data_IF_690125783843
#
_entry.id   IF_690125783843
#
_cell.length_a   1.000
_cell.length_b   1.000
_cell.length_c   1.000
_cell.angle_alpha   90.00
_cell.angle_beta   90.00
_cell.angle_gamma   90.00
#
_symmetry.space_group_name_H-M   'P 1'
#
loop_
_entity.id
_entity.type
_entity.pdbx_description
1 polymer ?
#
# COMPACT_ATOMS: atom_id res chain seq x y z
N UNK A 1 0.78 -27.60 21.36
CA UNK A 1 -0.03 -27.94 20.07
C UNK A 1 -1.45 -27.77 19.95
N UNK A 2 -1.66 -26.79 21.27
CA UNK A 2 -3.11 -26.15 20.78
C UNK A 2 -3.04 -24.47 20.60
N UNK A 3 -1.96 -24.12 21.07
CA UNK A 3 -1.73 -22.59 20.81
C UNK A 3 -1.13 -21.99 19.43
N UNK A 4 -1.26 -22.91 18.67
CA UNK A 4 -0.35 -22.11 17.08
C UNK A 4 -1.54 -21.69 16.73
N UNK A 5 -2.85 -22.16 16.45
CA UNK A 5 -3.70 -21.70 15.45
C UNK A 5 -4.63 -20.48 15.75
N UNK A 6 -4.39 -19.43 16.94
CA UNK A 6 -4.60 -18.23 17.39
C UNK A 6 -4.29 -17.10 16.54
N UNK A 7 -2.67 -17.25 16.76
CA UNK A 7 -1.82 -16.00 16.64
C UNK A 7 -1.49 -15.75 15.02
N UNK A 8 -1.35 -16.77 13.91
CA UNK A 8 -1.47 -16.22 12.53
C UNK A 8 -3.05 -16.06 12.12
N UNK A 9 -3.71 -15.75 12.93
CA UNK A 9 -5.01 -15.69 12.38
C UNK A 9 -5.22 -14.23 12.11
N UNK A 10 -4.83 -13.12 12.64
CA UNK A 10 -5.15 -11.97 12.75
C UNK A 10 -4.78 -11.49 11.83
N UNK A 11 -3.37 -12.05 10.88
CA UNK A 11 -3.52 -11.50 9.49
C UNK A 11 -2.73 -12.89 8.38
N UNK A 12 -2.98 -13.67 8.88
CA UNK A 12 -3.16 -15.08 7.61
C UNK A 12 -4.58 -15.93 7.36
N UNK A 13 -5.69 -15.47 8.22
CA UNK A 13 -6.61 -16.54 7.86
C UNK A 13 -7.84 -16.09 7.46
N UNK A 14 -7.81 -15.43 6.11
CA UNK A 14 -8.82 -15.43 5.58
C UNK A 14 -9.12 -17.30 4.77
N UNK A 15 -9.10 -18.19 5.30
CA UNK A 15 -8.99 -19.35 4.85
C UNK A 15 -10.11 -19.62 4.08
N UNK A 16 -10.74 -19.38 3.18
CA UNK A 16 -12.07 -20.04 1.89
C UNK A 16 -12.15 -21.71 2.89
N UNK A 17 -13.21 -21.21 2.97
CA UNK A 17 -14.02 -22.88 3.68
C UNK A 17 -14.56 -22.72 2.34
N UNK A 18 -14.77 -23.37 1.26
CA UNK A 18 -15.23 -23.72 0.34
C UNK A 18 -16.32 -25.13 0.97
N UNK A 19 -17.18 -24.80 1.58
CA UNK A 19 -18.26 -26.02 1.24
C UNK A 19 -18.99 -25.74 0.06
N UNK A 20 -19.09 -26.63 -0.39
CA UNK A 20 -20.22 -26.69 -1.98
C UNK A 20 -21.24 -27.04 -1.44
N UNK A 21 -21.80 -25.98 -2.02
CA UNK A 21 -23.85 -26.17 -1.56
C UNK A 21 -23.45 -24.64 -2.69
N UNK A 22 -24.29 -24.82 -3.96
CA UNK A 22 -24.26 -23.86 -5.43
C UNK A 22 -25.40 -23.51 -4.42
N UNK A 23 -25.51 -22.18 -3.31
CA UNK A 23 -26.29 -21.13 -2.89
C UNK A 23 -25.81 -20.11 -4.29
N UNK A 24 -26.37 -19.92 -5.03
CA UNK A 24 -26.04 -18.59 -5.50
C UNK A 24 -26.89 -17.41 -4.72
N UNK A 25 -25.83 -16.95 -3.79
CA UNK A 25 -26.40 -15.67 -2.68
C UNK A 25 -26.91 -14.85 -3.78
N UNK A 26 -28.12 -14.12 -3.19
CA UNK A 26 -28.62 -12.89 -4.32
C UNK A 26 -27.20 -12.15 -4.02
N UNK A 27 -26.88 -11.41 -5.21
CA UNK A 27 -25.57 -10.54 -5.01
C UNK A 27 -26.17 -9.18 -4.38
N UNK A 28 -25.34 -8.86 -2.99
CA UNK A 28 -26.05 -7.84 -1.91
C UNK A 28 -26.12 -6.18 -2.74
N UNK A 29 -27.40 -5.79 -3.32
CA UNK A 29 -27.71 -4.80 -3.91
C UNK A 29 -27.05 -3.22 -3.81
N UNK A 30 -25.97 -3.74 -2.66
CA UNK A 30 -25.94 -2.35 -1.72
C UNK A 30 -24.30 -2.23 -2.58
N UNK A 31 -23.65 -3.58 -2.70
CA UNK A 31 -22.52 -3.57 -3.29
C UNK A 31 -22.73 -3.25 -4.95
N UNK A 32 -23.57 -3.72 -5.83
CA UNK A 32 -23.59 -3.12 -7.26
C UNK A 32 -24.09 -1.64 -7.19
N UNK A 33 -24.67 -0.98 -6.24
CA UNK A 33 -24.80 0.58 -5.82
C UNK A 33 -23.50 1.34 -6.04
N UNK A 34 -22.68 0.63 -4.80
CA UNK A 34 -21.64 1.38 -4.67
C UNK A 34 -20.63 1.02 -5.95
N UNK A 35 -21.00 -0.02 -6.38
CA UNK A 35 -19.70 -0.06 -7.67
C UNK A 35 -20.37 0.56 -8.88
N UNK A 36 -21.39 0.99 -8.92
CA UNK A 36 -22.41 2.20 -10.03
C UNK A 36 -21.53 3.86 -9.94
N UNK A 37 -21.63 3.56 -7.87
CA UNK A 37 -20.82 5.42 -7.55
C UNK A 37 -19.60 5.26 -7.68
N UNK A 38 -18.54 4.37 -7.54
CA UNK A 38 -17.30 4.32 -7.77
C UNK A 38 -16.85 4.39 -9.57
N UNK A 39 -18.10 3.96 -10.44
CA UNK A 39 -17.79 4.65 -11.85
C UNK A 39 -18.23 5.91 -12.09
N UNK A 40 -19.26 6.80 -11.12
CA UNK A 40 -18.98 8.17 -10.68
C UNK A 40 -18.00 8.46 -10.51
N UNK A 41 -17.14 8.42 -9.57
CA UNK A 41 -15.94 9.07 -8.52
C UNK A 41 -14.95 8.89 -9.93
N UNK A 42 -15.05 7.52 -10.29
CA UNK A 42 -14.04 7.59 -11.38
C UNK A 42 -14.21 8.21 -12.74
N UNK A 43 -14.62 8.64 -13.04
CA UNK A 43 -15.33 10.08 -14.53
C UNK A 43 -15.26 11.23 -13.60
N UNK A 44 -15.62 11.66 -12.88
CA UNK A 44 -15.77 12.77 -12.01
C UNK A 44 -14.26 12.76 -11.75
N UNK A 45 -13.16 11.97 -11.51
CA UNK A 45 -11.42 12.65 -11.18
C UNK A 45 -10.66 12.49 -12.44
N UNK A 46 -11.37 11.77 -14.05
CA UNK A 46 -11.20 11.72 -15.29
C UNK A 46 -11.56 13.66 -15.77
N UNK A 47 -12.43 14.25 -14.64
CA UNK A 47 -13.50 15.37 -15.61
C UNK A 47 -14.20 15.08 -16.89
N UNK A 48 -14.72 14.01 -16.92
CA UNK A 48 -15.46 13.82 -18.27
C UNK A 48 -16.75 13.69 -17.52
N UNK A 49 -17.04 15.03 -18.10
CA UNK A 49 -18.69 15.51 -17.93
C UNK A 49 -19.37 14.39 -19.04
N UNK A 50 -19.42 13.93 -20.36
CA UNK A 50 -20.00 13.30 -21.18
C UNK A 50 -20.38 12.17 -20.53
N UNK A 51 -19.05 11.08 -19.77
CA UNK A 51 -19.17 9.88 -19.35
C UNK A 51 -20.00 9.83 -18.09
N UNK A 52 -19.89 10.67 -17.62
CA UNK A 52 -20.76 11.35 -16.33
C UNK A 52 -22.03 11.35 -16.66
N UNK A 53 -22.49 12.30 -17.92
CA UNK A 53 -24.15 12.30 -18.24
C UNK A 53 -24.66 11.08 -18.82
N UNK A 54 -23.55 10.39 -19.71
CA UNK A 54 -24.46 9.35 -20.52
C UNK A 54 -24.28 8.06 -19.24
N UNK A 55 -23.42 7.55 -18.52
CA UNK A 55 -23.26 6.19 -17.94
C UNK A 55 -23.85 6.07 -15.84
N UNK A 56 -23.95 7.73 -15.82
CA UNK A 56 -24.08 7.74 -14.24
C UNK A 56 -25.39 8.23 -13.93
N UNK A 57 -26.13 9.30 -15.12
CA UNK A 57 -27.67 9.71 -14.46
C UNK A 57 -28.78 8.69 -15.35
N UNK A 58 -29.76 8.27 -15.08
CA UNK A 58 -31.00 8.50 -15.76
C UNK A 58 -31.33 9.67 -16.13
N UNK A 59 -31.57 9.19 -17.35
CA UNK A 59 -32.22 10.61 -18.25
C UNK A 59 -33.74 10.88 -18.50
N UNK A 60 -34.73 11.67 -17.69
CA UNK A 60 -34.33 13.17 -16.97
C UNK A 60 -34.19 12.80 -15.81
N UNK A 61 -33.30 13.39 -15.56
CA UNK A 61 -32.83 13.45 -13.70
C UNK A 61 -33.03 14.33 -12.88
N UNK A 62 -33.12 14.87 -11.32
CA UNK A 62 -33.53 16.22 -11.26
C UNK A 62 -31.70 16.66 -10.25
N UNK A 63 -31.57 17.51 -10.24
CA UNK A 63 -30.32 18.25 -9.96
C UNK A 63 -30.17 19.43 -8.98
N UNK A 64 -30.06 19.71 -7.76
CA UNK A 64 -30.32 20.45 -7.18
C UNK A 64 -29.07 21.23 -6.84
N UNK A 65 -28.46 22.41 -7.18
CA UNK A 65 -27.14 23.00 -6.80
C UNK A 65 -27.69 24.82 -6.95
N UNK A 66 -28.52 25.17 -7.24
CA UNK A 66 -28.87 26.71 -6.87
C UNK A 66 -30.47 26.50 -7.20
N UNK A 67 -31.11 25.84 -8.22
CA UNK A 67 -32.13 25.46 -7.99
C UNK A 67 -32.63 24.29 -8.55
N UNK A 68 -34.34 23.40 -8.27
CA UNK A 68 -33.92 22.07 -8.55
C UNK A 68 -34.28 22.35 -9.96
N UNK A 69 -33.89 21.34 -11.12
CA UNK A 69 -34.15 21.80 -12.35
C UNK A 69 -34.29 20.37 -12.73
N UNK A 70 -35.16 20.25 -13.49
CA UNK A 70 -35.15 18.76 -14.28
C UNK A 70 -34.15 18.51 -15.80
N UNK A 71 -32.93 17.85 -15.65
CA UNK A 71 -32.06 18.07 -16.68
C UNK A 71 -32.43 16.69 -17.53
N UNK A 72 -32.19 16.66 -18.79
CA UNK A 72 -31.48 15.79 -19.59
C UNK A 72 -30.45 15.54 -19.58
N UNK A 73 -29.56 14.40 -20.62
CA UNK A 73 -28.05 14.50 -20.54
C UNK A 73 -27.40 15.09 -21.09
N UNK A 74 -27.96 16.10 -21.94
CA UNK A 74 -27.13 17.37 -22.74
C UNK A 74 -27.09 18.56 -21.79
N UNK A 75 -28.04 18.55 -20.64
CA UNK A 75 -27.90 19.65 -19.75
C UNK A 75 -26.89 19.36 -18.28
N UNK A 76 -27.10 18.40 -18.30
CA UNK A 76 -26.35 17.54 -17.17
C UNK A 76 -24.53 17.69 -17.61
N UNK A 77 -24.35 17.32 -18.83
CA UNK A 77 -23.10 17.14 -19.42
C UNK A 77 -22.88 18.64 -19.63
N UNK A 78 -23.56 19.34 -19.42
CA UNK A 78 -22.98 21.09 -19.52
C UNK A 78 -22.73 21.41 -18.45
N UNK A 79 -23.52 21.09 -17.49
CA UNK A 79 -23.48 21.62 -15.79
C UNK A 79 -22.09 21.04 -15.56
N UNK A 80 -21.69 19.75 -15.49
CA UNK A 80 -19.98 18.93 -15.22
C UNK A 80 -19.19 19.80 -15.85
N UNK A 81 -19.10 20.37 -17.13
CA UNK A 81 -18.16 21.08 -18.12
C UNK A 81 -17.90 22.63 -17.33
N UNK A 82 -19.47 22.69 -16.68
CA UNK A 82 -19.14 24.42 -15.99
C UNK A 82 -18.03 24.12 -14.59
N UNK A 83 -18.66 23.16 -13.90
CA UNK A 83 -18.07 22.91 -12.27
C UNK A 83 -16.41 22.30 -13.03
N UNK A 84 -15.97 21.72 -14.18
CA UNK A 84 -14.92 21.01 -14.41
C UNK A 84 -14.08 22.13 -14.69
N UNK A 85 -14.53 23.17 -15.31
CA UNK A 85 -13.78 24.87 -16.12
C UNK A 85 -13.60 25.01 -14.39
N UNK A 86 -14.42 25.46 -13.39
CA UNK A 86 -14.03 25.97 -11.84
C UNK A 86 -12.97 25.30 -11.52
N UNK A 87 -12.75 24.01 -11.21
CA UNK A 87 -11.69 22.97 -10.59
C UNK A 87 -10.71 22.97 -11.34
N UNK A 88 -10.66 23.24 -12.60
CA UNK A 88 -9.13 23.03 -12.77
C UNK A 88 -8.68 24.66 -13.33
N UNK A 89 -9.13 25.35 -12.70
CA UNK A 89 -8.81 27.02 -12.16
C UNK A 89 -8.28 27.05 -10.73
N UNK A 90 -8.61 26.04 -10.46
CA UNK A 90 -8.23 25.79 -8.78
C UNK A 90 -7.13 24.83 -8.53
N UNK A 91 -7.13 24.29 -9.59
CA UNK A 91 -5.74 23.28 -9.29
C UNK A 91 -6.35 22.33 -8.39
N UNK A 92 -7.78 22.00 -8.61
CA UNK A 92 -8.19 20.55 -8.37
C UNK A 92 -7.23 19.43 -8.65
N UNK A 93 -7.38 18.07 -7.75
CA UNK A 93 -6.84 17.24 -7.96
C UNK A 93 -7.52 16.03 -7.86
N UNK A 94 -7.69 15.80 -6.48
CA UNK A 94 -9.03 14.83 -6.11
C UNK A 94 -9.41 14.79 -4.76
N UNK A 95 -11.02 13.94 -4.83
CA UNK A 95 -11.58 14.28 -3.52
C UNK A 95 -11.30 13.09 -2.92
N UNK A 96 -11.54 13.06 -1.27
CA UNK A 96 -11.64 12.01 -0.50
C UNK A 96 -13.05 12.04 0.17
N UNK A 97 -13.45 11.31 -0.03
CA UNK A 97 -14.95 10.62 -0.12
C UNK A 97 -15.69 9.65 1.06
N UNK A 98 -16.07 9.77 1.65
CA UNK A 98 -16.72 8.99 3.03
C UNK A 98 -18.15 8.77 2.54
N UNK A 99 -18.98 7.84 2.45
CA UNK A 99 -20.15 7.36 1.15
C UNK A 99 -21.22 6.39 2.89
N UNK A 100 -22.15 7.07 2.75
CA UNK A 100 -23.21 6.44 3.20
C UNK A 100 -24.20 5.90 2.27
N UNK A 101 -24.37 4.50 2.29
CA UNK A 101 -25.67 4.00 1.31
C UNK A 101 -26.96 3.51 2.34
N UNK A 102 -28.02 4.10 2.21
CA UNK A 102 -28.95 4.12 2.99
C UNK A 102 -30.05 3.17 1.79
N UNK A 103 -30.85 2.23 2.42
CA UNK A 103 -31.69 1.36 1.20
C UNK A 103 -33.23 1.96 1.28
N UNK A 104 -33.32 2.18 0.72
CA UNK A 104 -35.07 2.87 0.57
C UNK A 104 -35.73 1.30 -0.03
N UNK A 105 -35.32 0.67 -1.28
CA UNK A 105 -35.70 -0.49 -1.43
C UNK A 105 -34.82 -1.50 -2.24
N UNK A 106 -35.16 -2.64 -2.94
CA UNK A 106 -34.22 -3.12 -3.63
C UNK A 106 -34.05 -2.51 -4.88
N UNK A 107 -34.54 -1.79 -5.38
CA UNK A 107 -34.01 -0.74 -6.77
C UNK A 107 -33.61 0.68 -6.27
N UNK A 108 -33.85 0.75 -4.93
CA UNK A 108 -33.18 2.55 -4.70
C UNK A 108 -32.59 2.39 -3.14
N UNK A 109 -31.43 3.14 -3.42
CA UNK A 109 -30.48 3.54 -1.96
C UNK A 109 -30.29 5.68 -2.26
N UNK A 110 -30.21 5.91 -1.38
CA UNK A 110 -29.87 7.39 -0.90
C UNK A 110 -28.74 7.14 -0.44
N UNK A 111 -27.89 7.97 -1.28
CA UNK A 111 -26.19 8.15 -1.06
C UNK A 111 -25.64 9.49 -0.48
N UNK A 112 -25.08 9.44 0.60
CA UNK A 112 -24.76 10.54 1.37
C UNK A 112 -23.78 10.51 1.21
N UNK A 113 -22.61 11.97 0.69
CA UNK A 113 -21.15 11.56 0.64
C UNK A 113 -20.56 13.14 1.10
N UNK A 114 -20.26 12.56 2.39
CA UNK A 114 -18.88 13.77 3.03
C UNK A 114 -17.76 13.35 1.88
N UNK A 115 -17.41 14.85 1.94
CA UNK A 115 -15.88 14.67 1.68
C UNK A 115 -14.99 16.07 1.38
N UNK A 116 -13.87 16.04 1.08
CA UNK A 116 -12.70 17.14 1.16
C UNK A 116 -12.38 16.73 -0.09
N UNK A 117 -12.14 17.97 -0.89
CA UNK A 117 -11.02 18.40 -2.35
C UNK A 117 -9.93 18.68 -2.26
N UNK A 118 -8.60 18.08 -3.08
CA UNK A 118 -7.38 18.57 -2.73
C UNK A 118 -6.63 19.23 -4.27
N UNK A 119 -5.69 19.93 -3.75
CA UNK A 119 -5.19 20.38 -5.03
C UNK A 119 -4.25 19.56 -5.43
N UNK A 120 -2.86 19.62 -6.36
CA UNK A 120 -1.93 18.98 -7.03
C UNK A 120 -0.79 19.15 -5.84
N UNK A 121 -0.78 19.68 -4.88
CA UNK A 121 0.19 20.24 -3.78
C UNK A 121 -0.33 19.70 -2.86
N UNK A 122 -1.16 19.15 -2.67
CA UNK A 122 -1.90 18.17 -1.28
C UNK A 122 -2.66 19.05 -0.65
N UNK A 123 -2.85 20.07 -0.35
CA UNK A 123 -3.26 21.50 0.23
C UNK A 123 -4.91 20.96 -0.06
N UNK A 124 -5.36 21.25 1.46
CA UNK A 124 -7.22 21.32 1.10
C UNK A 124 -7.64 22.87 0.07
N UNK A 125 -7.91 22.38 -0.81
CA UNK A 125 -8.65 23.20 -2.16
C UNK A 125 -10.20 23.50 -0.98
N UNK A 126 -11.03 22.69 -0.64
CA UNK A 126 -12.18 22.62 -0.08
C UNK A 126 -12.23 21.59 0.59
N UNK A 127 -13.21 22.19 2.08
CA UNK A 127 -13.15 21.02 3.03
C UNK A 127 -14.83 20.79 3.59
N UNK A 128 -15.42 19.37 4.03
CA UNK A 128 -16.82 19.99 4.79
C UNK A 128 -17.49 19.89 3.96
N UNK A 129 -17.28 19.59 2.41
CA UNK A 129 -18.21 19.48 1.86
C UNK A 129 -19.54 17.76 1.52
N UNK A 130 -20.91 18.12 1.58
CA UNK A 130 -21.68 17.11 1.39
C UNK A 130 -22.58 17.37 0.48
N UNK A 131 -23.11 15.92 -0.04
CA UNK A 131 -24.00 16.32 -1.00
C UNK A 131 -24.58 14.53 -1.05
N UNK A 132 -26.13 14.51 -1.21
CA UNK A 132 -26.74 13.13 -1.29
C UNK A 132 -27.29 13.01 -2.89
N UNK A 133 -27.47 11.81 -2.79
CA UNK A 133 -28.00 11.14 -4.45
C UNK A 133 -28.79 10.23 -3.95
N UNK A 134 -29.65 9.95 -5.24
CA UNK A 134 -30.64 8.73 -5.03
C UNK A 134 -30.73 8.29 -6.07
N UNK A 135 -30.19 6.90 -5.76
CA UNK A 135 -29.95 5.90 -6.80
C UNK A 135 -30.65 5.15 -7.49
N UNK A 136 -31.46 4.40 -8.69
CA UNK A 136 -32.39 3.84 -9.05
C UNK A 136 -31.57 2.65 -10.14
N UNK A 137 -32.07 1.35 -10.05
CA UNK A 137 -31.89 0.62 -10.69
C UNK A 137 -33.05 0.40 -11.25
N UNK A 138 -32.66 0.59 -13.00
CA UNK A 138 -33.86 0.26 -13.79
C UNK A 138 -33.03 -0.57 -15.23
N UNK A 139 -33.68 -1.22 -15.79
CA UNK A 139 -33.26 -2.20 -16.66
C UNK A 139 -32.37 -2.43 -16.34
N UNK A 140 -31.58 -2.88 -15.05
CA UNK A 140 -30.60 -3.86 -14.52
C UNK A 140 -29.27 -2.67 -14.28
N UNK A 141 -29.36 -1.40 -14.79
CA UNK A 141 -28.40 -0.59 -14.14
C UNK A 141 -28.67 0.19 -13.31
N UNK A 142 -28.04 0.31 -12.05
CA UNK A 142 -27.96 1.70 -10.89
C UNK A 142 -27.33 2.93 -11.72
N UNK A 143 -28.26 4.16 -11.64
CA UNK A 143 -27.68 5.58 -12.01
C UNK A 143 -29.08 6.34 -11.38
N UNK A 144 -28.00 8.00 -11.07
CA UNK A 144 -28.32 8.79 -10.20
C UNK A 144 -29.98 9.09 -10.85
N UNK A 145 -31.03 9.50 -9.95
CA UNK A 145 -32.08 10.23 -9.82
C UNK A 145 -32.30 11.16 -10.00
N UNK A 146 -31.26 11.58 -8.56
CA UNK A 146 -31.22 13.21 -7.91
C UNK A 146 -29.94 13.51 -7.33
N UNK A 147 -29.78 14.83 -7.18
CA UNK A 147 -28.38 15.10 -6.48
C UNK A 147 -28.46 16.44 -6.21
N UNK A 148 -28.09 17.05 -4.83
CA UNK A 148 -28.38 17.55 -4.04
C UNK A 148 -27.03 17.90 -3.43
N UNK A 149 -26.19 19.00 -3.03
CA UNK A 149 -25.25 19.69 -2.23
C UNK A 149 -26.21 19.58 -0.53
N UNK A 150 -26.12 19.10 0.19
CA UNK A 150 -26.64 19.48 1.83
C UNK A 150 -25.48 20.40 2.85
N UNK A 151 -26.04 20.48 3.79
CA UNK A 151 -25.34 20.54 4.88
C UNK A 151 -24.75 19.27 5.77
N UNK A 152 -23.61 19.72 6.07
CA UNK A 152 -22.56 18.41 6.40
C UNK A 152 -23.01 17.67 7.63
N UNK A 153 -23.69 18.78 8.54
CA UNK A 153 -24.78 18.23 9.55
C UNK A 153 -25.74 17.32 9.47
N UNK A 154 -26.08 17.32 8.26
CA UNK A 154 -27.50 16.58 8.36
C UNK A 154 -27.09 15.18 7.64
N UNK A 155 -26.11 14.59 7.50
CA UNK A 155 -25.74 13.80 7.40
C UNK A 155 -26.11 12.39 8.24
N UNK A 156 -26.68 11.14 7.50
CA UNK A 156 -27.45 10.05 8.17
C UNK A 156 -26.41 8.73 8.47
N UNK A 157 -25.81 8.99 9.72
CA UNK A 157 -24.49 7.91 9.72
C UNK A 157 -25.00 6.07 10.13
N UNK A 158 -26.39 6.18 9.73
CA UNK A 158 -27.38 4.99 10.96
C UNK A 158 -27.14 4.08 9.36
N UNK A 159 -26.52 3.96 8.34
CA UNK A 159 -26.51 3.58 6.79
C UNK A 159 -24.93 2.66 6.75
N UNK A 160 -25.14 1.91 5.87
CA UNK A 160 -23.80 0.85 5.46
C UNK A 160 -22.79 1.89 5.09
N UNK A 161 -21.37 1.87 5.48
CA UNK A 161 -20.52 2.76 5.18
C UNK A 161 -19.31 2.56 4.13
N UNK A 162 -19.60 3.11 3.35
CA UNK A 162 -18.54 2.42 2.49
C UNK A 162 -17.54 3.88 1.81
N UNK A 163 -16.64 2.89 1.82
CA UNK A 163 -15.22 4.25 1.68
C UNK A 163 -14.39 3.95 -0.21
N UNK A 164 -14.64 5.07 -0.93
CA UNK A 164 -13.77 4.89 -2.35
C UNK A 164 -11.98 4.84 -1.42
N UNK A 165 -11.92 3.22 -2.03
CA UNK A 165 -10.42 2.69 -2.00
C UNK A 165 -9.74 2.32 -3.41
N UNK A 166 -8.58 2.75 -3.88
CA UNK A 166 -8.30 2.59 -5.05
C UNK A 166 -8.29 3.22 -6.50
N UNK A 167 -8.98 4.29 -6.08
CA UNK A 167 -9.67 5.70 -7.07
C UNK A 167 -8.33 5.93 -7.43
N UNK A 168 -6.88 6.46 -6.90
CA UNK A 168 -5.84 6.78 -7.66
C UNK A 168 -5.01 6.93 -8.45
N UNK A 169 -4.69 6.91 -9.90
CA UNK A 169 -3.67 6.26 -10.22
C UNK A 169 -2.38 7.07 -10.31
N UNK A 170 -1.91 6.27 -9.86
CA UNK A 170 -0.23 6.87 -10.31
C UNK A 170 0.35 6.96 -12.01
N UNK A 171 -0.10 8.10 -12.19
CA UNK A 171 0.15 8.76 -13.57
C UNK A 171 1.21 9.37 -13.36
N UNK A 172 1.34 10.21 -14.26
CA UNK A 172 2.60 11.37 -14.65
C UNK A 172 2.18 12.80 -13.18
N UNK A 173 0.71 13.34 -13.05
CA UNK A 173 -0.18 13.90 -12.26
C UNK A 173 0.76 13.72 -10.60
N UNK A 174 0.27 12.29 -10.51
CA UNK A 174 0.58 12.02 -9.30
C UNK A 174 2.09 12.41 -9.28
N UNK A 175 3.01 11.75 -10.06
CA UNK A 175 4.28 11.76 -10.18
C UNK A 175 5.01 13.34 -9.64
N UNK A 176 4.69 14.59 -10.22
CA UNK A 176 5.04 15.99 -9.90
C UNK A 176 4.35 16.09 -8.91
N UNK A 177 2.75 16.13 -8.84
CA UNK A 177 2.31 16.23 -6.99
C UNK A 177 3.68 15.45 -6.38
N UNK A 178 3.99 14.29 -6.33
CA UNK A 178 4.90 13.77 -5.07
C UNK A 178 6.25 14.33 -4.80
N UNK A 179 6.74 15.27 -6.15
CA UNK A 179 8.06 15.48 -6.52
C UNK A 179 7.87 16.70 -5.71
N UNK A 180 6.74 17.76 -5.69
CA UNK A 180 6.43 18.67 -5.52
C UNK A 180 7.05 18.85 -3.96
N UNK A 181 6.31 17.77 -3.14
CA UNK A 181 6.06 17.95 -1.56
C UNK A 181 7.17 16.75 -0.79
N UNK A 182 7.81 16.01 -1.75
CA UNK A 182 8.93 15.00 -0.77
C UNK A 182 10.06 15.42 -1.86
N UNK A 183 11.17 14.96 -1.38
CA UNK A 183 12.49 14.98 -1.17
C UNK A 183 12.82 13.97 -2.29
N UNK A 184 12.27 12.70 -2.46
CA UNK A 184 12.53 12.14 -3.67
C UNK A 184 12.14 12.03 -4.65
N UNK A 185 13.07 11.70 -5.56
CA UNK A 185 13.03 10.94 -6.93
C UNK A 185 12.22 9.76 -7.39
N UNK A 186 11.90 10.03 -8.91
CA UNK A 186 11.38 9.02 -9.64
C UNK A 186 12.04 8.49 -10.85
N UNK A 187 12.51 7.38 -10.76
CA UNK A 187 13.23 6.85 -12.06
C UNK A 187 12.90 5.85 -12.48
N UNK A 188 12.83 6.03 -13.84
CA UNK A 188 12.09 4.80 -15.50
C UNK A 188 13.14 3.70 -14.95
N UNK A 189 12.66 2.48 -14.45
CA UNK A 189 13.60 1.33 -15.03
C UNK A 189 12.55 0.32 -15.31
N UNK A 190 12.63 -0.70 -16.12
CA UNK A 190 12.33 -1.98 -16.76
C UNK A 190 10.69 -2.09 -16.70
N UNK A 191 10.00 -2.03 -15.07
CA UNK A 191 8.92 -2.34 -14.94
C UNK A 191 7.76 -1.07 -15.10
N UNK A 192 8.37 -0.27 -15.16
CA UNK A 192 7.93 1.23 -14.43
C UNK A 192 8.41 1.88 -13.52
N UNK A 193 7.82 3.14 -12.68
CA UNK A 193 8.63 4.43 -11.94
C UNK A 193 8.86 3.40 -11.01
N UNK A 194 9.66 3.67 -10.39
CA UNK A 194 10.22 3.43 -9.08
C UNK A 194 11.05 5.00 -8.42
N UNK A 195 9.79 5.44 -6.98
CA UNK A 195 10.16 6.09 -5.89
C UNK A 195 11.24 6.03 -5.14
N UNK A 196 12.64 7.02 -4.97
CA UNK A 196 13.25 6.28 -4.60
C UNK A 196 13.88 8.35 -4.03
N UNK A 197 15.03 8.14 -2.69
CA UNK A 197 15.33 8.73 -1.19
C UNK A 197 16.92 8.62 -1.91
N UNK A 198 17.68 9.22 -2.17
CA UNK A 198 19.34 9.26 -1.88
C UNK A 198 19.75 10.51 -1.33
N UNK A 199 21.12 9.92 0.19
CA UNK A 199 21.83 11.26 -0.41
C UNK A 199 23.18 10.89 -0.02
N UNK A 200 24.15 11.81 0.05
CA UNK A 200 25.79 11.85 -0.18
C UNK A 200 26.13 10.65 -1.07
N UNK A 201 25.76 11.53 -2.41
CA UNK A 201 25.96 10.57 -3.32
C UNK A 201 27.14 10.05 -3.86
N UNK A 202 27.93 10.98 -3.67
CA UNK A 202 29.67 10.92 -3.89
C UNK A 202 30.33 9.85 -2.40
N UNK A 203 29.75 9.41 -1.50
CA UNK A 203 30.42 8.63 -0.15
C UNK A 203 30.57 7.25 -1.30
N UNK A 204 31.82 6.89 -0.29
CA UNK A 204 32.73 6.26 -0.60
C UNK A 204 31.81 4.69 -0.55
N UNK A 205 31.21 4.28 0.80
CA UNK A 205 30.24 3.23 1.29
C UNK A 205 28.55 4.02 1.63
N UNK A 206 28.03 3.24 0.20
CA UNK A 206 26.54 3.03 0.27
C UNK A 206 25.63 2.25 1.02
N UNK A 207 24.49 2.34 1.31
CA UNK A 207 23.51 1.69 2.22
C UNK A 207 22.35 1.74 1.23
N UNK A 208 21.69 0.37 1.44
CA UNK A 208 20.43 0.32 0.82
C UNK A 208 19.28 -0.24 1.87
N UNK A 209 18.09 0.47 2.53
CA UNK A 209 17.34 0.34 2.88
C UNK A 209 16.24 -0.25 2.41
N UNK A 210 16.12 -1.99 2.56
CA UNK A 210 14.78 -2.51 1.81
C UNK A 210 13.51 -2.45 2.47
N UNK A 211 12.69 -2.15 2.60
CA UNK A 211 11.65 -1.94 3.37
C UNK A 211 10.54 -3.50 3.42
N UNK A 212 9.90 -3.95 3.98
CA UNK A 212 8.64 -4.88 4.07
C UNK A 212 8.08 -5.11 3.76
N UNK A 213 6.98 -5.96 3.75
CA UNK A 213 5.81 -6.57 2.97
C UNK A 213 4.83 -5.72 2.55
N UNK A 214 4.20 -4.40 3.70
CA UNK A 214 3.21 -3.31 3.13
C UNK A 214 4.03 -2.04 3.08
N UNK A 215 4.43 -1.72 4.64
CA UNK A 215 4.67 -0.40 4.65
C UNK A 215 6.15 0.10 3.88
N UNK A 216 5.98 1.07 2.59
CA UNK A 216 7.15 1.57 2.16
C UNK A 216 8.13 2.28 3.14
N UNK A 217 9.31 2.69 1.89
CA UNK A 217 10.60 2.89 2.37
C UNK A 217 10.61 4.30 3.62
N UNK A 218 9.26 4.82 3.79
CA UNK A 218 9.27 5.95 5.10
C UNK A 218 9.38 4.83 6.62
N UNK A 219 9.33 3.86 6.45
CA UNK A 219 9.48 2.97 7.76
C UNK A 219 11.18 3.35 8.13
N UNK A 220 11.54 3.79 7.38
CA UNK A 220 13.32 3.77 7.41
C UNK A 220 13.81 5.35 7.50
N UNK A 221 13.13 6.00 8.33
CA UNK A 221 13.20 7.39 8.42
C UNK A 221 14.28 7.34 9.52
N UNK A 222 14.44 6.43 10.79
CA UNK A 222 15.62 7.43 11.76
C UNK A 222 16.56 6.52 10.94
N UNK A 223 16.73 5.51 10.57
CA UNK A 223 18.50 4.64 10.07
C UNK A 223 18.53 5.70 8.76
N UNK A 224 17.70 5.96 7.87
CA UNK A 224 18.06 6.94 6.74
C UNK A 224 19.12 8.49 7.21
N UNK A 225 18.06 9.01 8.23
CA UNK A 225 18.52 10.09 9.15
C UNK A 225 19.95 10.12 9.46
N UNK A 226 20.35 9.15 10.30
CA UNK A 226 22.03 8.50 10.79
C UNK A 226 22.65 8.45 10.06
N UNK A 227 22.42 7.60 8.91
CA UNK A 227 23.30 7.56 7.96
C UNK A 227 23.57 8.63 6.76
N UNK A 228 22.77 9.33 6.82
CA UNK A 228 23.08 10.75 6.55
C UNK A 228 24.48 11.39 7.65
N UNK A 229 23.67 11.81 9.03
CA UNK A 229 24.72 12.43 9.41
C UNK A 229 26.26 11.72 9.61
N UNK A 230 26.34 10.33 9.73
CA UNK A 230 27.98 9.74 9.78
C UNK A 230 27.81 9.43 8.10
N UNK A 231 27.65 10.42 7.37
CA UNK A 231 28.33 10.26 5.96
C UNK A 231 28.04 9.80 5.12
N UNK A 232 27.44 8.42 5.06
CA UNK A 232 27.45 7.47 4.67
C UNK A 232 26.59 7.89 3.09
N UNK A 233 26.61 7.30 1.71
CA UNK A 233 25.71 7.03 0.92
C UNK A 233 24.68 6.34 1.16
N UNK A 234 23.26 6.96 1.11
CA UNK A 234 22.48 5.99 1.84
C UNK A 234 21.23 6.24 1.02
N UNK A 235 20.48 5.23 0.50
CA UNK A 235 19.29 4.99 -0.75
C UNK A 235 18.39 4.10 0.02
N UNK A 236 17.06 4.56 0.40
CA UNK A 236 15.48 3.76 0.46
C UNK A 236 15.10 4.31 -0.87
N UNK A 237 13.78 3.40 -1.11
CA UNK A 237 13.13 3.15 -2.04
C UNK A 237 11.94 2.56 -1.58
N UNK A 238 11.10 2.73 -2.73
CA UNK A 238 9.72 2.36 -2.71
C UNK A 238 9.64 0.70 -3.59
N UNK A 239 9.45 -0.30 -2.88
CA UNK A 239 9.30 -1.22 -4.18
C UNK A 239 8.01 -1.52 -4.99
N UNK A 240 8.01 -1.61 -6.21
CA UNK A 240 6.97 -1.75 -6.95
C UNK A 240 5.53 -2.60 -6.11
N UNK A 241 4.43 -1.65 -6.33
CA UNK A 241 3.14 -2.36 -5.32
C UNK A 241 3.39 -1.32 -4.44
N UNK A 242 4.27 -0.74 -3.69
CA UNK A 242 4.15 -0.21 -2.65
C UNK A 242 4.45 1.15 -2.90
N UNK A 243 4.00 2.10 -1.44
CA UNK A 243 4.39 3.60 -1.39
C UNK A 243 3.73 4.67 -2.87
N UNK A 244 5.22 5.17 -3.50
CA UNK A 244 4.76 6.18 -4.30
C UNK A 244 5.34 5.41 -5.55
N UNK A 245 6.05 4.04 -5.70
CA UNK A 245 6.30 3.34 -6.96
C UNK A 245 5.17 2.68 -7.78
N UNK A 246 5.34 2.54 -8.71
CA UNK A 246 4.08 2.20 -9.49
C UNK A 246 3.80 0.71 -9.21
N UNK A 247 2.70 0.45 -9.18
CA UNK A 247 1.91 -0.88 -9.13
C UNK A 247 1.71 -1.53 -10.63
N UNK A 248 2.33 -2.05 -11.48
CA UNK A 248 2.96 -2.75 -12.73
C UNK A 248 1.35 -4.28 -12.36
N UNK A 249 1.09 -4.45 -13.74
CA UNK A 249 0.04 -5.40 -13.30
C UNK A 249 0.67 -6.92 -14.01
N UNK A 250 1.78 -7.00 -12.75
CA UNK A 250 2.68 -8.07 -13.41
C UNK A 250 2.87 -9.78 -12.02
N UNK A 251 3.26 -10.28 -11.73
CA UNK A 251 3.54 -10.99 -10.49
C UNK A 251 4.33 -10.35 -10.17
N UNK A 252 4.36 -10.38 -8.62
CA UNK A 252 5.13 -9.87 -7.56
C UNK A 252 5.86 -10.98 -6.54
N UNK A 253 6.66 -11.67 -7.58
CA UNK A 253 7.70 -12.70 -7.27
C UNK A 253 9.05 -12.03 -6.10
N UNK A 254 9.61 -12.65 -5.32
CA UNK A 254 10.95 -12.35 -4.84
C UNK A 254 12.02 -11.74 -5.88
N UNK A 255 11.98 -12.37 -6.77
CA UNK A 255 13.11 -11.98 -8.19
C UNK A 255 12.53 -11.05 -8.73
N UNK A 256 11.11 -10.52 -9.20
CA UNK A 256 10.85 -9.46 -9.29
C UNK A 256 11.46 -8.52 -8.53
N UNK A 257 11.32 -8.57 -7.21
CA UNK A 257 11.84 -7.10 -6.12
C UNK A 257 13.27 -7.01 -6.42
N UNK A 258 14.09 -8.42 -6.50
CA UNK A 258 15.27 -8.41 -6.92
C UNK A 258 15.90 -7.80 -8.20
N UNK A 259 15.19 -7.85 -9.14
CA UNK A 259 15.50 -7.22 -10.38
C UNK A 259 14.36 -5.73 -10.10
N UNK A 260 13.90 -5.11 -9.69
CA UNK A 260 13.79 -3.75 -8.87
C UNK A 260 15.06 -3.16 -8.81
N UNK A 261 15.52 -3.67 -8.05
CA UNK A 261 16.67 -3.05 -6.54
C UNK A 261 18.20 -3.07 -7.85
N UNK A 262 18.65 -4.17 -8.77
CA UNK A 262 19.64 -4.37 -9.30
C UNK A 262 19.55 -3.14 -10.16
N UNK A 263 18.26 -2.77 -11.03
CA UNK A 263 18.14 -2.35 -11.93
C UNK A 263 18.48 -0.68 -11.37
N UNK A 264 18.02 -0.28 -10.01
CA UNK A 264 18.06 1.18 -9.39
C UNK A 264 19.17 0.94 -9.49
N UNK A 265 20.09 -0.12 -8.02
CA UNK A 265 21.31 0.04 -8.62
C UNK A 265 22.02 0.41 -9.50
N UNK A 266 22.30 0.32 -10.85
CA UNK A 266 22.81 -0.09 -12.06
C UNK A 266 22.55 1.32 -12.94
N UNK A 267 21.27 1.97 -12.27
CA UNK A 267 20.90 3.37 -12.70
C UNK A 267 21.42 4.50 -11.85
N UNK A 268 21.64 4.29 -11.01
CA UNK A 268 22.79 5.28 -9.68
C UNK A 268 23.93 4.93 -10.02
N UNK A 269 24.59 4.00 -11.15
CA UNK A 269 25.75 3.69 -11.18
C UNK A 269 26.83 2.97 -9.59
N UNK A 270 25.47 2.63 -8.77
CA UNK A 270 26.00 1.92 -7.06
C UNK A 270 26.77 0.15 -7.69
N UNK A 271 27.88 0.03 -7.76
CA UNK A 271 29.03 -1.45 -8.15
C UNK A 271 28.40 -2.31 -7.06
N UNK A 272 28.61 -1.65 -5.71
CA UNK A 272 28.50 -2.49 -4.29
C UNK A 272 28.08 -1.84 -3.70
N UNK A 273 27.43 -2.82 -2.64
CA UNK A 273 26.33 -1.74 -1.11
C UNK A 273 26.50 -2.82 -0.19
N UNK A 274 25.89 -1.94 0.85
CA UNK A 274 25.32 -2.81 1.72
C UNK A 274 24.11 -2.73 2.06
N UNK A 275 23.42 -4.11 2.23
CA UNK A 275 22.06 -4.53 1.88
C UNK A 275 21.28 -4.84 3.52
N UNK A 276 20.35 -3.71 3.50
CA UNK A 276 19.33 -4.03 4.80
C UNK A 276 18.19 -4.01 4.32
N UNK A 277 17.82 -5.62 5.08
CA UNK A 277 16.42 -5.85 4.35
C UNK A 277 15.67 -6.28 5.81
N UNK A 278 14.16 -5.27 5.82
CA UNK A 278 13.43 -5.88 6.90
C UNK A 278 12.10 -6.65 6.26
N UNK A 279 12.12 -7.40 7.38
CA UNK A 279 11.23 -8.66 6.97
C UNK A 279 11.11 -9.08 5.98
N UNK A 280 9.69 -9.15 4.90
CA UNK A 280 10.06 -9.52 3.32
C UNK A 280 10.91 -8.89 2.72
N UNK A 281 11.41 -7.59 2.52
CA UNK A 281 12.58 -7.21 2.11
C UNK A 281 14.05 -7.84 2.43
N UNK A 282 13.69 -9.01 3.29
CA UNK A 282 15.22 -10.15 3.84
C UNK A 282 15.12 -11.08 2.65
N UNK A 283 13.83 -11.58 2.29
CA UNK A 283 13.59 -12.46 0.63
C UNK A 283 14.80 -11.76 -0.17
N UNK A 284 14.27 -10.08 -0.30
CA UNK A 284 14.77 -9.06 -1.69
C UNK A 284 16.43 -9.46 -1.65
N UNK A 285 16.65 -9.08 -0.17
CA UNK A 285 18.12 -8.84 -0.15
C UNK A 285 19.03 -10.27 -0.18
N UNK A 286 18.42 -11.30 0.29
CA UNK A 286 18.99 -12.70 -0.12
C UNK A 286 18.89 -13.25 -0.98
N UNK A 287 18.25 -13.23 -1.91
CA UNK A 287 18.00 -13.50 -3.29
C UNK A 287 19.02 -12.68 -3.92
N UNK A 288 19.19 -10.80 -3.80
CA UNK A 288 20.74 -10.75 -4.42
C UNK A 288 22.03 -10.75 -3.95
N UNK A 289 22.18 -11.25 -2.84
CA UNK A 289 23.22 -12.04 -1.81
C UNK A 289 23.70 -12.99 -2.47
N UNK A 290 22.62 -14.08 -3.05
CA UNK A 290 22.85 -14.98 -3.56
C UNK A 290 22.86 -15.00 -5.33
N UNK A 291 22.80 -14.43 -5.68
CA UNK A 291 22.42 -14.62 -7.42
C UNK A 291 23.96 -13.53 -7.70
N UNK A 292 23.90 -12.20 -7.33
CA UNK A 292 24.79 -11.22 -7.66
C UNK A 292 26.25 -10.64 -6.28
N UNK A 293 26.77 -11.72 -5.45
CA UNK A 293 27.37 -11.97 -4.54
C UNK A 293 28.54 -10.22 -4.88
N UNK A 294 29.39 -10.39 -6.00
CA UNK A 294 30.44 -9.11 -6.26
C UNK A 294 29.56 -7.75 -5.87
N UNK A 295 28.32 -7.52 -5.68
CA UNK A 295 27.45 -6.36 -5.71
C UNK A 295 27.18 -6.12 -4.14
N UNK A 296 27.54 -7.23 -3.31
CA UNK A 296 26.74 -6.14 -1.49
C UNK A 296 28.36 -6.89 -1.08
N UNK A 297 28.33 -5.96 -0.29
CA UNK A 297 29.62 -5.93 0.82
C UNK A 297 29.26 -6.41 2.31
N UNK A 298 28.21 -6.38 2.40
CA UNK A 298 27.76 -6.95 3.87
C UNK A 298 25.95 -6.75 3.66
N UNK A 299 25.38 -7.93 4.03
CA UNK A 299 23.68 -8.17 4.48
C UNK A 299 23.67 -8.40 5.60
N UNK A 300 22.56 -7.57 6.03
CA UNK A 300 22.04 -7.23 7.07
C UNK A 300 20.37 -7.40 7.56
N UNK A 301 20.12 -8.66 8.10
CA UNK A 301 18.48 -8.94 8.19
C UNK A 301 18.21 -8.18 9.38
N UNK A 302 16.56 -7.55 9.32
CA UNK A 302 16.20 -6.93 10.28
C UNK A 302 15.08 -7.34 10.11
N UNK A 303 14.63 -8.63 11.48
CA UNK A 303 13.34 -9.14 10.96
C UNK A 303 12.61 -9.88 10.18
N UNK A 304 13.91 -10.74 9.59
CA UNK A 304 13.34 -11.25 8.06
C UNK A 304 12.57 -12.30 8.20
N UNK A 305 11.72 -12.45 6.50
CA UNK A 305 10.88 -12.93 6.60
C UNK A 305 11.74 -14.22 5.51
N UNK A 306 11.21 -15.43 5.21
CA UNK A 306 11.82 -16.36 4.71
C UNK A 306 12.96 -17.81 6.09
N UNK A 307 12.58 -17.36 7.02
CA UNK A 307 13.34 -18.56 7.64
C UNK A 307 12.44 -19.28 8.57
N UNK A 308 11.02 -18.65 8.44
CA UNK A 308 9.75 -19.70 9.43
C UNK A 308 9.39 -20.91 8.47
N UNK A 309 9.46 -20.34 7.10
CA UNK A 309 8.71 -21.35 6.32
C UNK A 309 10.26 -21.54 4.89
N UNK A 310 9.77 -23.24 4.49
CA UNK A 310 10.52 -22.81 3.53
C UNK A 310 9.37 -23.54 2.19
N UNK A 311 8.10 -23.54 2.36
CA UNK A 311 7.24 -23.89 1.12
C UNK A 311 6.66 -22.51 0.02
N UNK A 312 7.51 -23.17 -1.08
CA UNK A 312 7.07 -22.54 -2.29
C UNK A 312 5.38 -22.02 -2.46
N UNK A 313 5.40 -20.84 -2.69
CA UNK A 313 3.29 -20.59 -3.08
C UNK A 313 3.15 -20.51 -4.46
N UNK A 314 2.61 -20.94 -5.29
CA UNK A 314 2.55 -21.22 -7.26
C UNK A 314 1.27 -20.86 -7.24
N UNK A 315 0.87 -20.39 -6.53
CA UNK A 315 -0.68 -19.31 -6.94
C UNK A 315 -0.51 -18.01 -7.78
N UNK A 316 0.42 -18.31 -8.57
CA UNK A 316 0.53 -17.21 -9.80
C UNK A 316 -0.60 -16.15 -9.81
N UNK A 317 -1.79 -16.20 -10.13
CA UNK A 317 -2.89 -15.49 -10.55
C UNK A 317 -3.75 -14.62 -9.54
N UNK A 318 -3.65 -13.56 -9.46
CA UNK A 318 -4.66 -13.07 -8.71
C UNK A 318 -6.26 -12.73 -9.50
N UNK A 319 -7.27 -13.10 -9.18
CA UNK A 319 -8.57 -12.84 -9.69
C UNK A 319 -9.08 -11.41 -9.31
N UNK A 320 -9.99 -11.03 -9.75
CA UNK A 320 -10.53 -9.38 -9.27
C UNK A 320 -11.42 -9.95 -8.43
N UNK A 321 -12.07 -10.81 -8.00
CA UNK A 321 -13.20 -11.65 -7.06
C UNK A 321 -12.00 -11.55 -5.64
N UNK A 322 -10.66 -12.12 -5.54
CA UNK A 322 -10.04 -11.95 -4.53
C UNK A 322 -9.80 -10.62 -3.95
N UNK A 323 -9.18 -9.84 -5.32
CA UNK A 323 -8.73 -8.35 -4.87
C UNK A 323 -10.03 -7.67 -4.35
N UNK A 324 -11.60 -7.85 -4.88
CA UNK A 324 -12.70 -6.79 -4.06
C UNK A 324 -13.20 -7.59 -2.57
N UNK A 325 -12.71 -9.07 -2.47
CA UNK A 325 -12.73 -9.34 -1.35
C UNK A 325 -11.67 -8.92 -0.33
N UNK A 326 -10.89 -8.75 -0.61
CA UNK A 326 -9.62 -8.35 0.16
C UNK A 326 -9.97 -6.68 0.43
N UNK A 327 -9.94 -6.12 -0.42
CA UNK A 327 -10.87 -4.78 -0.11
C UNK A 327 -11.67 -4.50 0.60
N UNK A 328 -12.79 -5.14 0.59
CA UNK A 328 -13.84 -5.00 1.45
C UNK A 328 -13.58 -5.55 2.71
N UNK A 329 -13.11 -6.54 2.95
CA UNK A 329 -12.67 -7.30 4.06
C UNK A 329 -11.52 -6.77 5.02
N UNK A 330 -10.60 -6.72 4.59
CA UNK A 330 -9.37 -6.15 5.18
C UNK A 330 -9.17 -4.62 4.84
N UNK A 331 -9.62 -3.62 4.51
CA UNK A 331 -8.79 -2.33 3.87
C UNK A 331 -9.28 -1.55 5.58
N UNK A 332 -10.69 -2.37 5.33
CA UNK A 332 -11.20 -0.98 6.98
C UNK A 332 -10.45 -1.12 8.19
N UNK A 333 -10.17 -2.02 8.96
CA UNK A 333 -8.91 -2.49 9.68
C UNK A 333 -7.40 -2.66 9.43
N UNK A 334 -6.63 -2.99 8.13
CA UNK A 334 -5.68 -3.10 7.93
C UNK A 334 -4.39 -2.16 8.68
N UNK A 335 -4.67 -0.52 8.17
CA UNK A 335 -4.02 -0.06 9.01
C UNK A 335 -3.95 0.23 10.76
N UNK A 336 -5.06 -0.33 11.35
CA UNK A 336 -4.58 -0.60 12.38
C UNK A 336 -4.40 -1.69 12.95
N UNK A 337 -4.28 -2.78 11.77
CA UNK A 337 -3.31 -3.83 12.14
C UNK A 337 -1.85 -3.95 11.98
N UNK A 338 -1.38 -3.03 11.23
CA UNK A 338 0.25 -2.65 11.37
C UNK A 338 0.39 -2.15 12.62
N UNK A 339 -0.35 -1.77 13.84
CA UNK A 339 0.46 -1.78 14.86
C UNK A 339 0.66 -2.59 16.14
N UNK A 340 0.37 -3.92 15.43
CA UNK A 340 0.56 -5.44 15.42
C UNK A 340 2.15 -5.36 15.63
N UNK A 341 3.00 -4.80 14.87
CA UNK A 341 4.25 -4.76 14.51
C UNK A 341 4.91 -4.54 15.70
N UNK A 342 4.78 -3.12 16.40
CA UNK A 342 5.29 -2.74 17.70
C UNK A 342 5.14 -3.55 18.79
N UNK A 343 5.98 -3.66 19.67
CA UNK A 343 6.08 -3.98 21.21
C UNK A 343 5.34 -2.96 22.01
N UNK A 344 5.41 -1.60 22.15
CA UNK A 344 4.99 -0.26 22.43
C UNK A 344 4.01 0.24 21.54
N UNK A 345 3.20 0.00 20.89
CA UNK A 345 2.29 0.65 19.32
C UNK A 345 1.61 1.87 19.93
N UNK A 346 1.38 1.85 21.29
CA UNK A 346 0.84 3.72 22.06
C UNK A 346 1.79 4.26 21.66
N UNK A 347 3.01 4.51 21.41
CA UNK A 347 3.84 5.35 21.00
C UNK A 347 3.70 5.45 19.30
N UNK A 348 3.21 4.84 18.64
CA UNK A 348 2.75 5.69 16.81
C UNK A 348 1.45 5.04 16.44
N UNK A 349 0.73 5.38 17.70
CA UNK A 349 -0.59 5.77 16.91
C UNK A 349 -1.13 6.11 15.31
N UNK A 350 -0.05 7.53 15.35
CA UNK A 350 -0.52 7.66 13.88
C UNK A 350 0.17 6.88 12.88
N UNK A 351 0.91 5.79 13.16
CA UNK A 351 1.17 4.85 12.11
C UNK A 351 0.09 4.10 11.55
N UNK A 352 -1.15 3.91 11.54
CA UNK A 352 -2.45 3.13 11.13
C UNK A 352 -2.78 4.88 9.65
N UNK A 353 -3.33 5.51 10.58
CA UNK A 353 -3.47 6.74 9.79
C UNK A 353 -2.38 6.70 8.35
N UNK A 354 -1.22 7.19 8.78
CA UNK A 354 0.26 6.96 7.60
C UNK A 354 -0.46 5.54 6.57
N UNK A 355 -0.48 4.69 7.13
CA UNK A 355 -0.48 3.18 5.88
C UNK A 355 -1.82 3.54 5.47
N UNK A 356 -2.92 3.73 6.33
CA UNK A 356 -4.45 4.01 5.24
C UNK A 356 -4.05 5.07 4.01
N UNK A 357 -3.60 6.19 4.12
CA UNK A 357 -3.03 7.21 3.21
C UNK A 357 -2.53 6.19 1.80
N UNK A 358 -2.32 5.18 1.62
CA UNK A 358 -1.53 4.16 0.58
C UNK A 358 -2.80 3.40 0.14
N UNK A 359 -4.40 3.33 0.96
CA UNK A 359 -5.09 2.45 0.55
C UNK A 359 -6.05 2.97 -0.69
N UNK A 360 -5.84 4.43 -1.46
CA UNK A 360 -6.20 5.11 -2.05
C UNK A 360 -5.56 5.00 -3.80
N UNK A 361 -4.24 4.17 -3.62
CA UNK A 361 -3.44 4.16 -5.04
C UNK A 361 -4.13 2.88 -5.42
N UNK A 362 -4.50 3.02 -6.71
CA UNK A 362 -4.83 1.46 -7.71
C UNK A 362 -3.76 0.70 -7.80
N UNK A 363 -4.11 -0.39 -7.73
CA UNK A 363 -3.69 -2.04 -7.70
C UNK A 363 -2.69 -2.09 -6.20
N UNK A 364 -2.86 -1.44 -5.28
CA UNK A 364 -2.39 -1.56 -4.07
C UNK A 364 -2.58 -3.30 -3.51
N UNK A 365 -4.38 -3.22 -3.59
CA UNK A 365 -4.85 -4.74 -3.34
C UNK A 365 -4.33 -5.93 -4.30
N UNK A 366 -3.71 -5.54 -5.20
CA UNK A 366 -3.08 -6.96 -6.05
C UNK A 366 -2.15 -6.75 -6.08
N UNK A 367 -1.11 -5.87 -5.97
CA UNK A 367 0.21 -6.76 -5.57
C UNK A 367 0.04 -6.78 -4.27
N UNK A 368 -0.37 -6.86 -3.26
CA UNK A 368 -0.05 -7.35 -1.69
C UNK A 368 -0.55 -8.75 -1.88
N UNK A 369 -1.73 -9.43 -2.64
CA UNK A 369 -2.07 -10.41 -3.04
C UNK A 369 -1.05 -11.27 -4.13
N UNK A 370 -0.53 -10.70 -5.04
CA UNK A 370 0.13 -11.08 -5.75
C UNK A 370 1.25 -11.40 -4.74
N UNK A 371 2.42 -10.48 -4.45
CA UNK A 371 3.48 -11.25 -3.10
C UNK A 371 3.08 -12.31 -2.45
N UNK A 372 1.93 -12.20 -1.92
CA UNK A 372 1.39 -13.43 -0.94
C UNK A 372 1.30 -15.39 -1.74
N UNK A 373 1.11 -14.69 -3.30
CA UNK A 373 0.50 -16.03 -4.24
C UNK A 373 2.35 -16.18 -4.48
N UNK A 374 3.37 -15.40 -4.72
CA UNK A 374 4.50 -15.84 -5.31
C UNK A 374 5.81 -15.82 -4.39
N UNK A 375 5.57 -16.66 -3.29
CA UNK A 375 6.52 -16.41 -2.42
C UNK A 375 7.14 -17.75 -2.61
N UNK A 376 8.86 -18.08 -2.74
CA UNK A 376 9.61 -18.86 -3.12
C UNK A 376 9.99 -19.49 -1.95
N UNK A 377 10.85 -20.62 -1.91
CA UNK A 377 11.43 -21.33 -1.02
C UNK A 377 13.01 -20.56 -0.64
N UNK A 378 13.05 -20.73 0.38
CA UNK A 378 14.00 -19.51 1.17
C UNK A 378 15.50 -20.48 1.23
N UNK A 379 15.50 -21.40 1.66
CA UNK A 379 16.44 -22.16 2.91
C UNK A 379 17.64 -22.71 1.10
N UNK A 380 17.29 -23.11 0.31
CA UNK A 380 18.47 -23.09 -1.48
C UNK A 380 19.20 -21.32 -1.26
N UNK A 381 18.51 -20.49 -1.19
CA UNK A 381 19.01 -18.80 -1.27
C UNK A 381 20.20 -18.55 -0.19
N UNK A 382 19.37 -19.05 1.14
CA UNK A 382 20.31 -19.07 2.12
C UNK A 382 21.84 -20.02 2.45
N UNK A 383 21.30 -21.10 2.00
CA UNK A 383 22.41 -22.35 1.80
C UNK A 383 23.45 -21.57 0.69
N UNK A 384 23.31 -20.94 -0.91
CA UNK A 384 24.25 -20.11 -0.87
C UNK A 384 24.60 -19.13 0.01
N UNK A 385 24.21 -18.38 0.21
CA UNK A 385 24.65 -17.12 0.80
C UNK A 385 25.67 -17.60 1.88
N UNK A 386 25.83 -19.01 2.59
CA UNK A 386 26.71 -19.44 3.52
C UNK A 386 28.12 -20.10 2.24
N UNK A 387 27.68 -20.44 0.88
CA UNK A 387 28.73 -21.33 0.34
C UNK A 387 29.70 -20.05 -0.37
N UNK A 388 28.92 -18.75 -0.66
CA UNK A 388 29.47 -17.78 -1.07
C UNK A 388 30.59 -16.79 0.27
N UNK A 389 30.25 -17.36 1.33
CA UNK A 389 31.13 -16.91 2.91
C UNK A 389 30.37 -15.32 2.90
N UNK A 390 29.54 -14.98 2.14
CA UNK A 390 28.41 -13.79 2.09
C UNK A 390 28.25 -13.07 4.07
N UNK A 391 29.30 -12.06 4.22
CA UNK A 391 29.16 -11.46 5.40
C UNK A 391 27.64 -11.15 6.09
N UNK A 392 27.39 -11.59 6.73
CA UNK A 392 25.84 -11.78 7.12
C UNK A 392 25.24 -11.31 8.66
N UNK A 393 24.40 -10.20 9.06
CA UNK A 393 24.32 -9.85 10.26
C UNK A 393 22.41 -10.24 10.57
N UNK A 394 22.52 -10.68 11.78
CA UNK A 394 21.00 -10.22 12.08
C UNK A 394 20.81 -9.65 13.04
N UNK A 395 19.44 -8.72 12.84
CA UNK A 395 18.91 -7.54 14.26
C UNK A 395 17.29 -7.24 14.31
N UNK A 396 17.25 -8.44 15.68
CA UNK A 396 15.67 -8.69 15.72
C UNK A 396 15.29 -8.51 17.34
N UNK A 397 13.83 -7.93 17.01
CA UNK A 397 13.23 -7.83 18.70
C UNK A 397 12.73 -8.89 19.59
N UNK A 398 13.17 -8.48 20.72
CA UNK A 398 13.00 -9.96 21.19
C UNK A 398 11.21 -10.10 21.50
N UNK A 399 10.69 -9.39 21.44
CA UNK A 399 9.29 -9.42 21.25
C UNK A 399 8.47 -9.56 19.98
N UNK A 400 9.19 -9.64 19.04
CA UNK A 400 8.79 -9.79 17.55
C UNK A 400 7.39 -11.11 17.48
N UNK A 401 6.30 -10.46 17.82
CA UNK A 401 4.95 -11.15 17.42
C UNK A 401 4.39 -11.80 16.02
N UNK A 402 5.22 -10.86 14.73
CA UNK A 402 4.84 -11.25 13.26
C UNK A 402 5.62 -12.61 13.09
N UNK A 403 7.17 -12.13 13.17
CA UNK A 403 8.10 -13.25 13.17
C UNK A 403 8.97 -13.71 13.97
N UNK A 404 8.45 -14.41 14.84
CA UNK A 404 9.35 -14.96 16.64
C UNK A 404 10.26 -15.35 16.06
N UNK A 405 11.93 -15.09 16.81
CA UNK A 405 13.11 -15.49 16.89
C UNK A 405 13.23 -17.33 17.08
N UNK A 406 13.01 -17.41 18.24
CA UNK A 406 12.75 -18.33 18.86
C UNK A 406 12.52 -19.46 18.21
N UNK A 407 11.56 -19.48 17.07
CA UNK A 407 10.80 -20.47 16.05
C UNK A 407 12.04 -20.87 15.00
N UNK A 408 12.94 -19.84 15.47
CA UNK A 408 13.84 -19.65 13.73
C UNK A 408 15.47 -19.55 14.23
N UNK A 409 15.65 -19.43 15.78
CA UNK A 409 17.57 -19.27 15.80
C UNK A 409 18.31 -20.11 15.80
N UNK A 410 17.76 -21.47 16.16
CA UNK A 410 18.30 -22.62 15.74
C UNK A 410 18.48 -22.83 14.19
N UNK A 411 17.67 -22.57 13.45
CA UNK A 411 17.53 -22.69 11.87
C UNK A 411 18.96 -21.80 11.19
N UNK A 412 18.36 -20.60 11.64
CA UNK A 412 19.76 -19.52 11.20
C UNK A 412 21.17 -20.05 11.98
N UNK A 413 21.26 -20.57 13.22
CA UNK A 413 22.50 -20.94 13.76
C UNK A 413 23.12 -21.92 12.66
N UNK A 414 22.01 -22.77 11.80
CA UNK A 414 22.74 -23.95 11.54
C UNK A 414 22.90 -23.60 9.70
N UNK A 415 21.99 -22.66 9.36
CA UNK A 415 22.03 -22.23 8.19
C UNK A 415 23.27 -21.61 7.79
N UNK A 416 23.50 -20.52 8.66
CA UNK A 416 24.62 -19.19 8.95
C UNK A 416 25.44 -19.29 9.65
N UNK A 417 26.07 -19.94 9.97
CA UNK A 417 26.63 -20.14 12.13
C UNK A 417 28.00 -19.15 11.57
N UNK A 418 27.96 -18.33 11.03
CA UNK A 418 29.42 -17.56 10.99
C UNK A 418 28.60 -15.85 11.27
N UNK A 419 26.78 -16.24 10.94
CA UNK A 419 26.06 -14.77 11.07
C UNK A 419 25.90 -13.96 12.56
N UNK A 420 26.60 -12.85 12.56
CA UNK A 420 26.26 -12.38 13.97
C UNK A 420 24.66 -11.97 14.12
N UNK A 421 23.97 -12.00 15.47
CA UNK A 421 22.60 -12.26 15.99
C UNK A 421 22.84 -10.95 17.32
N UNK A 422 22.12 -9.81 16.70
CA UNK A 422 21.89 -9.12 17.85
C UNK A 422 20.13 -8.87 18.45
N UNK A 423 20.49 -8.97 19.45
CA UNK A 423 18.42 -9.01 19.85
C UNK A 423 18.22 -7.23 20.77
N UNK A 424 17.05 -6.86 20.60
CA UNK A 424 16.75 -5.77 20.82
C UNK A 424 15.54 -6.28 21.94
N UNK A 425 15.79 -5.81 23.21
CA UNK A 425 14.80 -5.94 24.82
C UNK A 425 13.48 -5.68 24.80
N UNK A 426 13.32 -4.35 23.89
CA UNK A 426 12.11 -3.39 24.10
C UNK A 426 11.61 -3.42 22.90
N UNK A 427 12.05 -4.09 21.99
CA UNK A 427 11.27 -4.33 20.73
C UNK A 427 10.28 -5.29 20.01
N UNK A 428 9.43 -5.13 19.06
CA UNK A 428 8.65 -6.02 18.40
C UNK A 428 9.16 -6.13 17.04
N UNK A 429 9.07 -6.32 16.13
CA UNK A 429 9.15 -6.58 14.86
C UNK A 429 10.12 -5.00 13.71
N UNK A 430 9.57 -3.98 14.74
CA UNK A 430 10.50 -2.81 14.10
C UNK A 430 11.38 -2.21 15.14
N UNK A 431 12.56 -3.25 15.62
CA UNK A 431 13.61 -2.96 15.83
C UNK A 431 14.44 -1.29 15.40
N UNK A 432 14.84 -0.83 14.67
CA UNK A 432 15.03 0.25 13.81
C UNK A 432 14.21 1.25 14.17
N UNK A 433 12.77 1.00 14.61
CA UNK A 433 11.90 2.40 15.33
C UNK A 433 11.52 2.62 16.67
N UNK A 434 11.46 1.06 17.38
CA UNK A 434 11.77 0.70 18.81
C UNK A 434 13.09 1.26 19.18
N UNK A 435 13.69 1.10 19.38
CA UNK A 435 15.38 0.82 20.07
C UNK A 435 16.32 1.78 19.03
N UNK A 436 16.18 2.60 18.16
CA UNK A 436 16.38 3.26 16.92
C UNK A 436 17.88 3.95 17.15
N UNK A 437 18.12 4.27 18.77
CA UNK A 437 19.42 4.63 19.02
C UNK A 437 20.32 3.90 18.91
N UNK A 438 20.00 2.11 19.91
CA UNK A 438 20.86 0.99 20.12
C UNK A 438 20.87 0.25 18.60
N UNK A 439 20.02 0.64 17.99
CA UNK A 439 19.93 -0.26 16.53
C UNK A 439 20.53 0.22 16.02
N UNK A 440 20.78 1.66 15.34
CA UNK A 440 22.16 2.92 14.39
C UNK A 440 23.34 2.36 15.14
N UNK A 441 23.39 2.61 16.51
CA UNK A 441 25.14 2.39 17.16
C UNK A 441 25.49 0.99 16.81
N UNK A 442 24.72 0.26 16.73
CA UNK A 442 25.07 -1.41 16.46
C UNK A 442 25.12 -1.06 15.06
N UNK A 443 24.19 -0.93 14.11
CA UNK A 443 24.44 -1.18 12.81
C UNK A 443 25.91 -0.31 12.28
N UNK A 444 25.92 1.17 12.97
CA UNK A 444 27.34 1.78 12.41
C UNK A 444 28.14 1.63 12.85
N UNK A 445 28.60 0.90 14.33
CA UNK A 445 29.59 0.82 15.10
C UNK A 445 30.08 -0.25 14.82
N UNK A 446 29.62 -1.35 15.10
CA UNK A 446 29.67 -2.99 15.04
C UNK A 446 29.66 -3.90 13.73
N UNK A 447 28.94 -3.57 12.81
CA UNK A 447 28.60 -4.00 11.80
C UNK A 447 28.84 -3.53 10.71
N UNK A 448 28.74 -2.14 10.05
CA UNK A 448 29.35 -1.61 8.80
C UNK A 448 30.91 -0.66 9.15
N UNK A 449 31.34 -0.89 10.43
CA UNK A 449 33.07 -0.62 9.96
C UNK A 449 33.80 -1.20 9.24
#
# INVERSE_FOLDING_TARGET
>A
MSSYKKIISAVLYFSIIASNHGIVLAEDTSIEAFRAYQNYSRNWLNMDAKAIARDNFHSPAHINKASITTSDATVIEENYKTDFTVLRKNDYWYSEEKLSFCKQSDTVYQVFNHYNRYKTDGSLLQGDLAATYLMEKQHGLWKFIYLSSINSKWMNYGCDEYHNYEFLPKDQKFRDSVSSRWDGEFIHLDDGYTYYEQANKEAEKHIVLVHGFSVPSYIWEPTYQEAIQRGYGVIRYDTFGRGFSDNPDLDYSTEFFAKQLINLLDALALKKVHLVGLSDGGRTVAYIAAHFPDRIDQLIFVAPAGFHTDEAIKENTVTPQEIENFINEAYQNIGQGQLSDFYAPERFTEWATRYNGLLKYQGFARAMLSTRKNYQAMNPLHQTLFENKTKTSFMWGAHDSVLPLEEVRTKIQNLLPEARLFVFDESGHLPHMEEEEKFNRILFEQILQ
#
